data_IF_203665642815
#
_entry.id   IF_203665642815
#
_cell.length_a   1.000
_cell.length_b   1.000
_cell.length_c   1.000
_cell.angle_alpha   90.00
_cell.angle_beta   90.00
_cell.angle_gamma   90.00
#
_symmetry.space_group_name_H-M   'P 1'
#
loop_
_entity.id
_entity.type
_entity.pdbx_description
1 polymer ?
#
# COMPACT_ATOMS: atom_id res chain seq x y z
N UNK A 1 -1.60 -38.90 23.11
CA UNK A 1 -2.55 -37.52 22.32
C UNK A 1 -2.06 -36.33 23.52
N UNK A 2 -2.24 -35.86 23.86
CA UNK A 2 -2.04 -34.73 25.11
C UNK A 2 -0.55 -34.39 24.92
N UNK A 3 0.42 -35.13 24.53
CA UNK A 3 1.84 -34.59 24.35
C UNK A 3 1.98 -33.96 22.54
N UNK A 4 0.76 -34.27 21.96
CA UNK A 4 0.78 -33.93 20.40
C UNK A 4 0.50 -32.47 20.45
N UNK A 5 -0.62 -32.24 21.36
CA UNK A 5 -1.71 -31.11 21.24
C UNK A 5 -1.08 -29.70 22.11
N UNK A 6 -0.07 -30.27 23.25
CA UNK A 6 0.97 -29.31 23.52
C UNK A 6 1.97 -29.38 22.76
N UNK A 7 2.49 -29.78 22.27
CA UNK A 7 3.61 -28.92 20.72
C UNK A 7 3.19 -28.65 19.86
N UNK A 8 1.62 -28.57 19.58
CA UNK A 8 1.31 -27.46 18.56
C UNK A 8 1.26 -26.31 19.19
N UNK A 9 0.70 -26.13 20.64
CA UNK A 9 0.40 -25.17 21.40
C UNK A 9 1.66 -24.23 21.76
N UNK A 10 2.49 -25.02 21.67
CA UNK A 10 4.11 -24.23 21.84
C UNK A 10 4.69 -23.93 20.81
N UNK A 11 4.25 -24.49 19.54
CA UNK A 11 4.52 -23.87 18.20
C UNK A 11 3.55 -22.57 17.82
N UNK A 12 2.39 -22.75 18.61
CA UNK A 12 1.52 -21.01 17.90
C UNK A 12 2.10 -19.89 18.89
N UNK A 13 2.70 -20.25 20.08
CA UNK A 13 3.34 -19.54 21.33
C UNK A 13 4.58 -19.10 20.60
N UNK A 14 5.12 -19.47 20.19
CA UNK A 14 6.76 -19.27 19.48
C UNK A 14 6.75 -18.54 17.93
N UNK A 15 5.64 -18.52 17.57
CA UNK A 15 5.40 -18.11 16.12
C UNK A 15 5.73 -16.14 16.51
N UNK A 16 6.80 -15.87 15.57
CA UNK A 16 6.49 -14.20 15.15
C UNK A 16 5.73 -13.40 14.97
N UNK A 17 4.51 -14.26 14.12
CA UNK A 17 3.17 -13.75 14.42
C UNK A 17 2.35 -13.26 15.35
N UNK A 18 1.41 -12.28 15.54
CA UNK A 18 0.35 -11.82 16.16
C UNK A 18 -0.58 -12.99 16.10
N UNK A 19 -1.04 -13.65 16.94
CA UNK A 19 -2.85 -14.63 16.74
C UNK A 19 -2.96 -13.86 18.10
N UNK A 20 -4.49 -14.16 17.94
CA UNK A 20 -5.50 -14.02 19.20
C UNK A 20 -6.94 -15.14 18.48
N UNK A 21 -7.27 -15.89 19.43
CA UNK A 21 -8.51 -16.20 18.81
C UNK A 21 -9.77 -15.55 20.00
N UNK A 22 -11.18 -15.72 19.42
CA UNK A 22 -11.89 -15.45 19.85
C UNK A 22 -13.58 -16.32 19.95
N UNK A 23 -14.55 -16.50 20.65
CA UNK A 23 -15.21 -16.97 21.01
C UNK A 23 -16.33 -16.64 19.39
N UNK A 24 -17.39 -17.10 19.59
CA UNK A 24 -18.17 -16.80 18.14
C UNK A 24 -19.52 -15.31 18.73
N UNK A 25 -19.20 -15.07 19.43
CA UNK A 25 -19.50 -13.96 20.50
C UNK A 25 -18.48 -12.15 19.76
N UNK A 26 -17.50 -12.82 19.48
CA UNK A 26 -16.06 -11.54 19.39
C UNK A 26 -15.19 -11.00 20.72
N UNK A 27 -15.50 -11.89 21.52
CA UNK A 27 -14.61 -11.66 22.73
C UNK A 27 -13.25 -12.72 22.92
N UNK A 28 -12.10 -11.95 22.70
CA UNK A 28 -10.92 -12.56 22.52
C UNK A 28 -11.04 -13.38 23.98
N UNK A 29 -10.61 -14.95 23.64
CA UNK A 29 -10.71 -16.04 24.45
C UNK A 29 -8.91 -16.32 24.58
N UNK A 30 -7.75 -16.05 24.07
CA UNK A 30 -6.53 -16.30 24.01
C UNK A 30 -5.85 -15.53 22.89
N UNK A 31 -4.36 -15.06 23.31
CA UNK A 31 -3.55 -14.61 23.15
C UNK A 31 -1.94 -15.32 22.79
N UNK A 32 -1.39 -15.17 21.75
CA UNK A 32 0.55 -15.27 22.03
C UNK A 32 1.13 -13.96 22.08
N UNK A 33 2.18 -14.31 22.93
CA UNK A 33 2.74 -13.48 23.53
C UNK A 33 3.52 -12.34 22.71
N UNK A 34 3.56 -12.97 21.16
CA UNK A 34 3.89 -11.81 20.24
C UNK A 34 2.91 -10.97 19.95
N UNK A 35 1.38 -11.00 20.03
CA UNK A 35 0.03 -10.06 20.26
C UNK A 35 -0.04 -9.26 21.37
N UNK A 36 0.64 -9.83 22.37
CA UNK A 36 0.82 -9.33 23.72
C UNK A 36 1.70 -8.38 24.04
N UNK A 37 3.01 -8.82 23.66
CA UNK A 37 3.76 -7.61 23.20
C UNK A 37 4.01 -6.33 22.44
N UNK A 38 3.05 -7.09 20.99
CA UNK A 38 3.11 -5.97 20.33
C UNK A 38 1.67 -5.22 20.94
N UNK A 39 0.78 -5.03 21.27
CA UNK A 39 -0.28 -4.46 21.58
C UNK A 39 0.37 -3.60 22.69
N UNK A 40 0.80 -4.08 23.65
CA UNK A 40 2.04 -3.28 25.11
C UNK A 40 2.81 -2.14 24.08
N UNK A 41 3.75 -2.29 23.35
CA UNK A 41 4.71 -1.60 22.72
C UNK A 41 3.60 -0.33 21.85
N UNK A 42 2.23 -0.65 21.13
CA UNK A 42 1.45 0.10 20.70
C UNK A 42 0.51 1.20 21.72
N UNK A 43 1.14 0.77 22.96
CA UNK A 43 0.22 1.30 23.72
C UNK A 43 -1.59 0.92 23.91
N UNK A 44 -1.73 -0.17 23.38
CA UNK A 44 -2.92 -0.01 23.75
C UNK A 44 -2.91 -2.06 24.91
N UNK A 45 -2.36 -1.30 25.65
CA UNK A 45 -2.33 -2.25 27.06
C UNK A 45 -3.26 -1.37 28.14
N UNK A 46 -4.34 -1.99 28.62
CA UNK A 46 -4.59 -3.41 28.82
C UNK A 46 -5.80 -3.78 28.46
N UNK A 47 -6.46 -2.97 26.96
CA UNK A 47 -7.15 -3.65 27.01
C UNK A 47 -7.28 -5.34 25.68
N UNK A 48 -5.93 -4.70 25.04
CA UNK A 48 -5.79 -5.76 23.64
C UNK A 48 -4.62 -6.43 24.02
N UNK A 49 -4.03 -6.56 25.61
CA UNK A 49 -2.53 -7.47 25.56
C UNK A 49 -2.81 -9.15 26.21
N UNK A 50 -4.26 -8.68 26.46
CA UNK A 50 -4.63 -9.90 27.61
C UNK A 50 -6.60 -10.47 26.93
N UNK A 51 -6.75 -11.74 27.34
CA UNK A 51 -8.48 -12.19 27.22
C UNK A 51 -9.37 -11.04 27.93
N UNK A 52 -10.20 -11.15 27.10
CA UNK A 52 -11.81 -10.69 27.65
C UNK A 52 -12.11 -9.23 27.01
N UNK A 53 -11.70 -8.81 26.63
CA UNK A 53 -12.15 -7.66 25.01
C UNK A 53 -13.15 -8.10 24.12
N UNK A 54 -14.00 -7.37 24.44
CA UNK A 54 -15.18 -8.19 22.83
C UNK A 54 -14.40 -7.15 21.76
N UNK A 55 -14.30 -7.70 20.81
CA UNK A 55 -13.26 -6.97 19.51
C UNK A 55 -14.97 -6.59 18.94
N UNK A 56 -16.25 -7.02 18.65
CA UNK A 56 -17.44 -6.13 17.98
C UNK A 56 -17.98 -5.70 18.78
N UNK A 57 -18.16 -5.77 19.86
CA UNK A 57 -18.58 -4.21 20.93
C UNK A 57 -17.38 -3.27 20.96
N UNK A 58 -16.33 -3.41 21.09
CA UNK A 58 -14.97 -2.19 20.74
C UNK A 58 -15.05 -1.71 19.13
N UNK A 59 -15.80 -2.15 18.17
CA UNK A 59 -15.52 -1.86 16.64
C UNK A 59 -17.10 -1.31 16.53
N UNK A 60 -18.00 -1.22 17.36
CA UNK A 60 -19.40 -0.77 17.18
C UNK A 60 -19.18 0.55 17.82
N UNK A 61 -18.40 0.69 18.66
CA UNK A 61 -17.99 1.93 19.37
C UNK A 61 -17.45 3.35 18.84
N UNK A 62 -18.45 4.08 18.73
CA UNK A 62 -18.05 5.43 17.02
C UNK A 62 -16.87 6.20 17.90
N UNK A 63 -16.61 6.08 19.05
CA UNK A 63 -15.18 6.60 19.78
C UNK A 63 -14.31 6.12 19.51
N UNK A 64 -14.02 4.87 19.28
CA UNK A 64 -13.27 4.02 18.09
C UNK A 64 -12.57 4.01 17.35
N UNK A 65 -13.23 5.11 16.31
CA UNK A 65 -13.33 4.83 14.85
C UNK A 65 -12.03 5.69 14.63
N UNK A 66 -11.40 6.37 15.30
CA UNK A 66 -10.60 6.76 14.70
C UNK A 66 -9.09 5.75 14.60
N UNK A 67 -9.22 4.73 15.47
CA UNK A 67 -8.21 3.18 15.44
C UNK A 67 -8.92 2.31 14.36
N UNK A 68 -9.99 2.47 13.56
CA UNK A 68 -10.11 1.75 12.71
C UNK A 68 -11.82 2.15 12.20
N UNK A 69 -11.14 3.24 11.31
CA UNK A 69 -11.66 4.03 10.36
C UNK A 69 -12.93 3.16 9.36
N UNK A 70 -12.73 1.75 9.11
CA UNK A 70 -13.43 1.07 8.54
C UNK A 70 -13.81 0.15 8.86
N UNK A 71 -14.37 0.43 10.72
CA UNK A 71 -15.29 -0.99 11.24
C UNK A 71 -16.06 -1.40 10.65
N UNK A 72 -17.17 -0.46 10.29
CA UNK A 72 -18.55 -0.84 9.81
C UNK A 72 -18.34 -2.37 8.58
N UNK A 73 -17.28 -1.99 7.78
CA UNK A 73 -16.91 -3.11 6.88
C UNK A 73 -16.41 -4.45 7.63
N UNK A 74 -15.69 -4.18 8.47
CA UNK A 74 -14.66 -5.18 9.32
C UNK A 74 -15.79 -5.85 9.77
N UNK A 75 -16.52 -5.64 10.49
CA UNK A 75 -17.68 -6.21 11.04
C UNK A 75 -18.89 -6.93 10.48
N UNK A 76 -19.18 -6.53 9.11
CA UNK A 76 -19.59 -7.65 8.11
C UNK A 76 -18.90 -8.35 7.62
N UNK A 77 -18.07 -8.49 7.91
CA UNK A 77 -16.89 -9.19 6.79
C UNK A 77 -16.70 -10.19 8.24
N UNK A 78 -16.47 -9.76 9.56
CA UNK A 78 -16.12 -11.08 10.49
C UNK A 78 -18.00 -11.72 10.54
N UNK A 79 -18.66 -11.45 10.18
CA UNK A 79 -20.15 -11.94 10.70
C UNK A 79 -20.05 -12.75 9.28
N UNK A 80 -19.77 -12.72 8.50
CA UNK A 80 -20.14 -13.80 6.87
C UNK A 80 -19.08 -14.55 7.54
N UNK A 81 -18.28 -14.68 8.20
CA UNK A 81 -16.69 -15.89 8.75
C UNK A 81 -17.52 -16.63 9.62
N UNK A 82 -18.53 -15.40 10.78
CA UNK A 82 -19.15 -16.09 12.07
C UNK A 82 -20.37 -17.17 10.98
N UNK A 83 -20.55 -16.66 10.22
CA UNK A 83 -22.20 -17.12 9.46
C UNK A 83 -21.72 -18.27 8.67
N UNK A 84 -20.53 -18.74 8.22
CA UNK A 84 -20.28 -19.51 7.51
C UNK A 84 -19.88 -18.98 5.93
N UNK A 85 -20.42 -18.32 5.23
CA UNK A 85 -20.46 -17.57 4.15
C UNK A 85 -19.35 -16.70 3.82
N UNK A 86 -18.45 -17.19 4.48
CA UNK A 86 -16.78 -16.59 3.78
C UNK A 86 -15.99 -17.73 4.75
N UNK A 87 -14.70 -17.99 3.85
CA UNK A 87 -13.57 -19.05 4.60
C UNK A 87 -12.42 -18.06 4.63
N UNK A 88 -12.19 -16.90 4.93
CA UNK A 88 -11.55 -16.47 5.28
C UNK A 88 -11.19 -14.42 5.04
N UNK A 89 -11.57 -13.71 5.77
CA UNK A 89 -11.19 -12.34 5.56
C UNK A 89 -9.38 -11.60 5.33
N UNK A 90 -8.95 -11.32 4.71
CA UNK A 90 -7.25 -10.56 4.36
C UNK A 90 -7.84 -8.79 4.00
N UNK A 91 -6.98 -8.12 5.15
CA UNK A 91 -7.04 -6.53 5.02
C UNK A 91 -5.52 -5.95 5.10
N UNK A 92 -4.97 -5.16 4.62
CA UNK A 92 -3.64 -4.28 5.02
C UNK A 92 -4.38 -3.20 5.40
N UNK A 93 -3.68 -2.76 6.98
CA UNK A 93 -4.13 -1.64 7.49
C UNK A 93 -2.88 -1.32 8.02
N UNK A 94 -3.10 0.58 8.64
CA UNK A 94 -2.01 0.69 8.99
C UNK A 94 -2.34 1.55 10.32
N UNK A 95 -1.72 1.96 11.74
CA UNK A 95 -2.26 2.66 12.50
C UNK A 95 -0.56 3.11 12.56
N UNK A 96 -0.88 4.52 12.92
CA UNK A 96 -0.54 5.72 13.07
C UNK A 96 0.48 5.77 14.91
N UNK A 97 1.02 5.98 14.85
CA UNK A 97 1.56 6.08 16.49
C UNK A 97 1.73 7.40 16.83
N UNK A 98 0.63 8.50 17.63
CA UNK A 98 0.84 9.77 17.68
C UNK A 98 1.86 10.25 18.70
N UNK A 99 2.83 9.61 19.48
CA UNK A 99 4.01 9.77 20.13
C UNK A 99 4.86 9.64 19.25
N UNK A 100 5.55 8.88 18.58
CA UNK A 100 6.41 8.72 17.47
C UNK A 100 6.82 8.73 16.35
N UNK A 101 5.39 9.09 15.74
CA UNK A 101 5.46 9.87 13.95
C UNK A 101 5.47 9.05 13.41
N UNK A 102 5.36 7.43 13.91
CA UNK A 102 6.12 5.92 12.97
C UNK A 102 4.33 5.52 12.92
N UNK A 103 4.20 4.98 11.63
CA UNK A 103 3.00 4.41 10.68
C UNK A 103 3.58 3.13 10.80
N UNK A 104 2.84 2.38 11.19
CA UNK A 104 3.12 0.58 11.30
C UNK A 104 1.98 -0.10 10.72
N UNK A 105 2.92 -0.71 9.62
CA UNK A 105 1.38 -1.83 8.80
C UNK A 105 1.14 -3.08 9.03
N UNK A 106 0.43 -3.59 9.20
CA UNK A 106 -0.14 -4.93 9.27
C UNK A 106 -0.93 -5.50 8.12
N UNK A 107 -0.76 -6.73 8.31
CA UNK A 107 -1.65 -7.72 7.39
C UNK A 107 -2.46 -8.59 8.64
N UNK A 108 -3.56 -8.07 8.42
CA UNK A 108 -4.84 -8.56 9.15
C UNK A 108 -5.29 -10.17 8.41
N UNK A 109 -5.83 -11.20 8.71
CA UNK A 109 -6.49 -12.42 8.36
C UNK A 109 -6.97 -12.72 9.26
N UNK A 110 -8.75 -13.17 8.78
CA UNK A 110 -9.69 -13.68 10.04
C UNK A 110 -10.14 -14.65 9.40
N UNK A 111 -9.84 -16.24 10.30
CA UNK A 111 -10.01 -17.45 9.66
C UNK A 111 -11.41 -18.07 10.50
N UNK A 112 -12.08 -18.65 10.12
CA UNK A 112 -13.41 -19.61 11.14
C UNK A 112 -12.65 -20.37 11.99
N UNK A 113 -12.43 -20.28 13.51
CA UNK A 113 -11.83 -21.80 14.16
C UNK A 113 -13.32 -22.47 14.24
N UNK A 114 -12.41 -23.69 13.32
CA UNK A 114 -13.70 -24.73 13.51
C UNK A 114 -13.71 -26.31 14.81
N UNK A 115 -14.60 -26.09 15.30
CA UNK A 115 -14.85 -26.89 16.35
C UNK A 115 -15.76 -27.90 16.46
N UNK A 116 -15.89 -29.12 16.03
CA UNK A 116 -16.39 -30.60 16.05
C UNK A 116 -17.86 -30.59 15.07
N UNK A 117 -17.43 -29.35 13.40
CA UNK A 117 -17.96 -29.19 12.67
C UNK A 117 -18.57 -28.11 12.56
N UNK A 118 -18.36 -26.97 13.30
CA UNK A 118 -19.13 -25.95 13.40
C UNK A 118 -18.59 -24.68 14.00
N UNK A 119 -18.37 -23.54 13.62
CA UNK A 119 -17.80 -22.41 13.62
C UNK A 119 -17.78 -22.38 15.39
N UNK A 120 -16.68 -22.50 16.00
CA UNK A 120 -16.16 -21.65 17.24
C UNK A 120 -16.20 -20.81 18.09
N UNK A 121 -15.28 -19.88 16.74
CA UNK A 121 -15.20 -18.33 16.97
C UNK A 121 -13.99 -18.11 15.53
N UNK A 122 -13.10 -17.50 15.65
CA UNK A 122 -12.88 -16.98 15.25
C UNK A 122 -10.54 -16.20 15.14
N UNK A 123 -9.92 -16.90 14.56
CA UNK A 123 -8.48 -16.66 14.88
C UNK A 123 -8.02 -15.34 14.08
N UNK A 124 -7.64 -13.96 14.99
CA UNK A 124 -7.08 -13.38 14.00
C UNK A 124 -5.67 -13.10 14.01
N UNK A 125 -4.99 -12.72 13.19
CA UNK A 125 -3.61 -13.15 12.80
C UNK A 125 -3.09 -11.79 11.88
N UNK A 126 -2.18 -11.11 12.82
CA UNK A 126 -1.78 -10.11 12.07
C UNK A 126 -0.13 -10.20 11.96
N UNK A 127 0.26 -10.00 11.02
CA UNK A 127 1.70 -9.64 10.98
C UNK A 127 2.46 -8.53 10.30
N UNK A 128 3.52 -7.79 11.11
CA UNK A 128 3.74 -6.84 10.65
C UNK A 128 4.65 -6.46 9.39
N UNK A 129 4.18 -5.66 8.61
CA UNK A 129 4.08 -5.89 7.30
C UNK A 129 5.36 -4.47 6.99
N UNK A 130 5.63 -3.43 7.54
CA UNK A 130 6.25 -1.99 7.81
C UNK A 130 7.62 -2.01 6.66
N UNK A 131 8.42 -3.21 7.22
CA UNK A 131 9.35 -3.55 5.85
C UNK A 131 9.01 -3.63 4.79
N UNK A 132 8.28 -4.50 4.41
CA UNK A 132 7.89 -4.50 3.30
C UNK A 132 7.47 -3.40 2.40
N UNK A 133 6.57 -2.88 3.40
CA UNK A 133 5.61 -1.75 2.72
C UNK A 133 6.54 -0.64 1.85
N UNK A 134 7.90 -0.85 3.46
CA UNK A 134 8.90 0.24 3.19
C UNK A 134 9.78 0.04 1.89
N UNK A 135 9.96 -1.52 1.89
CA UNK A 135 10.82 -1.54 0.45
C UNK A 135 10.16 -1.23 -1.02
N UNK A 136 9.29 -1.43 -0.64
CA UNK A 136 7.73 -0.90 -1.93
C UNK A 136 7.46 0.12 -2.29
N UNK A 137 7.55 1.16 -1.10
CA UNK A 137 7.79 2.47 -1.50
C UNK A 137 8.89 3.31 -1.98
N UNK A 138 9.86 2.41 -1.43
CA UNK A 138 11.51 2.80 -2.31
C UNK A 138 11.71 2.06 -3.28
N UNK A 139 11.15 1.60 -3.73
CA UNK A 139 11.20 0.77 -5.35
C UNK A 139 10.72 1.72 -6.31
N UNK A 140 9.20 1.70 -5.92
CA UNK A 140 8.41 2.93 -6.48
C UNK A 140 9.11 4.35 -6.29
N UNK A 141 9.41 4.66 -5.63
CA UNK A 141 9.89 5.85 -5.71
C UNK A 141 11.45 5.85 -6.45
N UNK A 142 12.81 4.67 -6.50
CA UNK A 142 13.65 4.92 -7.17
C UNK A 142 13.02 4.75 -9.06
N UNK A 143 12.02 3.90 -9.24
CA UNK A 143 11.48 3.16 -10.48
C UNK A 143 11.05 4.77 -10.71
N UNK A 144 10.11 5.85 -10.11
CA UNK A 144 9.52 6.91 -10.94
C UNK A 144 10.81 7.69 -10.87
N UNK A 145 11.80 7.63 -10.49
CA UNK A 145 13.48 8.61 -10.53
C UNK A 145 14.26 8.16 -11.64
N UNK A 146 13.84 6.75 -12.07
CA UNK A 146 14.18 6.36 -13.76
C UNK A 146 13.63 6.90 -14.58
N UNK A 147 14.61 7.74 -15.55
CA UNK A 147 13.81 8.92 -16.92
C UNK A 147 13.45 9.69 -16.54
N UNK A 148 14.31 10.94 -15.68
CA UNK A 148 14.08 12.29 -15.97
C UNK A 148 15.33 12.73 -16.56
N UNK A 149 15.41 13.34 -17.16
CA UNK A 149 16.36 14.38 -17.63
C UNK A 149 17.18 15.33 -16.67
N UNK A 150 18.38 14.62 -16.04
CA UNK A 150 18.42 15.86 -14.73
C UNK A 150 20.08 15.89 -15.34
N UNK A 151 20.64 16.88 -14.72
CA UNK A 151 22.14 17.49 -14.71
C UNK A 151 21.86 18.47 -16.05
N UNK A 152 23.19 19.09 -15.99
CA UNK A 152 23.44 19.73 -17.32
C UNK A 152 24.03 19.43 -18.69
N UNK A 153 23.13 19.11 -19.62
CA UNK A 153 23.61 18.43 -20.51
C UNK A 153 24.48 19.04 -21.89
N UNK A 154 25.72 18.48 -21.58
CA UNK A 154 26.75 19.33 -22.93
C UNK A 154 26.18 19.22 -23.77
N UNK A 155 26.22 20.46 -24.65
CA UNK A 155 25.45 20.42 -26.23
C UNK A 155 26.64 20.99 -27.07
N UNK A 156 26.70 20.45 -28.17
CA UNK A 156 27.17 21.40 -29.08
C UNK A 156 26.94 23.02 -29.38
N UNK A 157 27.77 23.93 -29.08
CA UNK A 157 27.18 25.67 -29.60
C UNK A 157 27.01 25.39 -31.32
N UNK A 158 27.42 24.69 -32.19
CA UNK A 158 27.11 24.58 -33.86
C UNK A 158 26.10 23.76 -34.05
N UNK A 159 25.88 22.48 -33.90
CA UNK A 159 24.89 22.08 -34.56
C UNK A 159 23.72 21.31 -33.48
N UNK A 160 23.97 21.91 -32.31
CA UNK A 160 22.79 21.50 -30.75
C UNK A 160 22.64 20.00 -30.73
N UNK A 161 23.74 19.31 -31.50
CA UNK A 161 24.06 17.88 -30.83
C UNK A 161 23.94 17.66 -29.49
N UNK A 162 23.29 16.89 -28.61
CA UNK A 162 23.60 16.40 -27.84
C UNK A 162 25.04 15.17 -27.01
N UNK A 163 25.78 15.59 -26.15
CA UNK A 163 26.83 14.52 -25.79
C UNK A 163 26.35 13.74 -24.69
N UNK A 164 26.27 12.45 -25.22
CA UNK A 164 26.16 11.74 -23.71
C UNK A 164 27.01 10.84 -23.20
N UNK A 165 26.93 10.24 -22.33
CA UNK A 165 27.62 9.48 -21.03
C UNK A 165 29.18 8.70 -21.84
N UNK A 166 28.85 8.44 -22.77
CA UNK A 166 29.69 7.26 -23.90
C UNK A 166 30.34 8.44 -24.72
N UNK A 167 30.48 9.33 -24.13
CA UNK A 167 31.18 10.85 -24.75
C UNK A 167 31.01 10.59 -26.81
N UNK A 168 29.63 9.97 -27.50
CA UNK A 168 29.51 10.19 -28.29
C UNK A 168 27.96 11.57 -28.62
N UNK A 169 28.26 11.91 -29.46
CA UNK A 169 27.07 13.05 -30.04
C UNK A 169 25.81 12.80 -31.00
N UNK A 170 24.89 12.81 -30.55
CA UNK A 170 23.71 12.57 -31.45
C UNK A 170 22.27 13.68 -31.13
N UNK A 171 21.69 13.34 -31.87
CA UNK A 171 20.85 14.46 -32.34
C UNK A 171 19.72 14.60 -31.48
N UNK A 172 19.20 15.43 -30.42
CA UNK A 172 18.68 15.88 -29.35
C UNK A 172 17.82 14.90 -29.54
N UNK A 173 16.61 14.93 -30.78
CA UNK A 173 15.58 14.13 -30.50
C UNK A 173 15.57 12.56 -30.07
N UNK A 174 16.88 11.95 -31.17
CA UNK A 174 17.10 10.49 -30.47
C UNK A 174 17.39 10.43 -28.73
N UNK A 175 18.45 11.43 -28.59
CA UNK A 175 18.66 11.56 -27.21
C UNK A 175 17.52 11.59 -25.72
N UNK A 176 16.22 12.33 -26.71
CA UNK A 176 14.98 12.67 -25.91
C UNK A 176 14.49 10.94 -25.75
N UNK A 177 14.36 10.65 -27.03
CA UNK A 177 13.40 8.86 -27.54
C UNK A 177 14.26 8.41 -26.18
N UNK A 178 15.29 8.47 -26.07
CA UNK A 178 16.67 7.28 -25.21
C UNK A 178 16.05 7.59 -23.90
N UNK A 179 16.22 8.74 -23.38
CA UNK A 179 16.83 9.21 -21.95
C UNK A 179 14.91 9.30 -21.46
N UNK A 180 14.15 9.39 -22.19
CA UNK A 180 12.69 9.86 -21.82
C UNK A 180 11.60 9.11 -22.15
N UNK A 181 10.25 9.30 -21.88
CA UNK A 181 8.91 8.24 -22.28
C UNK A 181 8.40 9.38 -23.27
N UNK A 182 9.23 10.45 -23.50
CA UNK A 182 8.35 10.93 -24.71
C UNK A 182 8.29 10.65 -25.98
N UNK A 183 7.29 10.63 -26.81
CA UNK A 183 6.83 10.70 -28.05
C UNK A 183 6.34 11.63 -28.82
N UNK A 184 7.14 11.75 -30.32
CA UNK A 184 7.78 12.69 -30.99
C UNK A 184 6.13 12.58 -32.15
N UNK A 185 5.95 13.86 -32.27
CA UNK A 185 4.84 14.27 -33.21
C UNK A 185 5.27 14.86 -34.31
N UNK A 186 5.16 14.46 -35.51
CA UNK A 186 5.52 15.94 -36.43
C UNK A 186 4.30 16.88 -36.56
N UNK A 187 4.87 18.33 -36.56
CA UNK A 187 3.94 19.31 -36.47
C UNK A 187 4.69 20.58 -37.57
N UNK A 188 4.04 21.36 -38.05
CA UNK A 188 4.82 22.66 -38.56
C UNK A 188 4.35 23.79 -37.58
N UNK A 189 5.20 24.85 -37.25
CA UNK A 189 4.96 25.74 -36.38
C UNK A 189 4.42 26.94 -37.33
N UNK A 190 3.73 28.01 -36.16
CA UNK A 190 2.83 28.64 -37.35
C UNK A 190 4.11 29.61 -37.95
N UNK A 191 5.47 29.65 -37.55
CA UNK A 191 6.29 30.66 -38.48
C UNK A 191 7.15 30.09 -39.46
N UNK A 192 6.89 28.86 -39.07
CA UNK A 192 7.53 28.15 -40.44
C UNK A 192 6.51 27.73 -41.34
N UNK A 193 5.20 27.41 -41.39
CA UNK A 193 3.91 27.86 -42.33
C UNK A 193 4.04 29.23 -42.76
N UNK A 194 3.82 30.72 -41.92
CA UNK A 194 4.30 31.82 -42.87
C UNK A 194 5.53 31.47 -43.77
N UNK A 195 6.13 31.15 -43.45
CA UNK A 195 7.68 30.84 -44.78
C UNK A 195 7.36 29.91 -45.66
N UNK A 196 7.05 28.54 -45.13
CA UNK A 196 6.96 27.88 -46.38
C UNK A 196 5.69 27.37 -47.41
N UNK A 197 4.61 28.53 -46.56
CA UNK A 197 3.56 28.63 -47.15
C UNK A 197 2.81 29.70 -46.48
N UNK A 198 3.25 30.76 -47.70
CA UNK A 198 2.69 32.05 -46.94
C UNK A 198 1.30 32.58 -48.03
N UNK A 199 1.01 32.06 -48.13
CA UNK A 199 -0.51 32.06 -49.45
C UNK A 199 -1.61 31.42 -48.21
N UNK A 200 -1.22 30.55 -47.73
CA UNK A 200 -1.77 29.95 -46.69
C UNK A 200 -1.58 30.17 -44.97
N UNK A 201 -1.15 31.09 -44.71
CA UNK A 201 -0.61 31.67 -43.58
C UNK A 201 -1.43 32.07 -43.20
N UNK A 202 -2.60 33.09 -43.47
CA UNK A 202 -3.68 33.74 -43.52
C UNK A 202 -4.92 32.99 -42.38
N UNK A 203 -4.37 31.87 -42.57
CA UNK A 203 -5.43 31.06 -41.94
C UNK A 203 -5.31 31.00 -40.06
N UNK A 204 -3.92 31.36 -40.01
CA UNK A 204 -3.32 31.76 -38.75
C UNK A 204 -3.13 32.80 -38.39
N UNK A 205 -4.17 33.79 -38.83
CA UNK A 205 -4.28 35.11 -38.18
C UNK A 205 -5.55 35.66 -37.89
N UNK A 206 -6.59 34.49 -37.82
CA UNK A 206 -8.10 35.14 -37.95
C UNK A 206 -7.73 34.24 -35.90
N UNK A 207 -9.14 35.34 -35.16
CA UNK A 207 -9.27 35.37 -33.83
C UNK A 207 -9.71 33.47 -33.75
N UNK A 208 -9.35 32.99 -32.40
CA UNK A 208 -9.37 31.54 -32.18
C UNK A 208 -10.84 32.00 -31.50
N UNK A 209 -12.03 31.13 -32.52
CA UNK A 209 -13.71 31.03 -32.05
C UNK A 209 -13.42 30.74 -30.71
N UNK A 210 -14.26 31.17 -29.57
CA UNK A 210 -14.58 31.22 -28.44
C UNK A 210 -15.72 30.13 -29.12
N UNK A 211 -15.26 28.83 -28.72
CA UNK A 211 -16.86 28.27 -28.23
C UNK A 211 -16.31 27.26 -26.82
#
# INVERSE_FOLDING_TARGET
MTHSLSLWISAAQSLNQSLAITDTQGTIQQVNPTWAKKAAQLGLSPLWDRPGLNLIEFLKNPDNRDLCPNAPMFLSQLNNILQGDCSFYSKEFHIHLSLSQETIWFQLEVIPLMEENCIGGVVLSCIDMTRYKRYELQLVEIISQIRTLRGLLPICAVCKRIKDEDNHWDDIENFLIRNTHAEFTHDICPDCIRVLYPKYSSILDLPANED
#
